data_IF_569794717972
#
_entry.id   IF_569794717972
#
_cell.length_a   1.000
_cell.length_b   1.000
_cell.length_c   1.000
_cell.angle_alpha   90.00
_cell.angle_beta   90.00
_cell.angle_gamma   90.00
#
_symmetry.space_group_name_H-M   'P 1'
#
loop_
_entity.id
_entity.type
_entity.pdbx_description
1 polymer ?
#
# COMPACT_ATOMS: atom_id res chain seq x y z
N UNK A 1 3.69 15.83 0.65
CA UNK A 1 4.86 15.27 -0.06
C UNK A 1 5.21 15.35 1.81
N UNK A 2 4.54 16.09 2.77
CA UNK A 2 5.12 15.91 4.14
C UNK A 2 4.11 14.56 4.86
N UNK A 3 3.30 13.87 4.58
CA UNK A 3 2.77 13.03 4.78
C UNK A 3 3.33 11.45 4.83
N UNK A 4 4.02 11.56 3.30
CA UNK A 4 4.31 10.16 2.73
C UNK A 4 6.25 10.33 3.78
N UNK A 5 6.39 11.17 3.95
CA UNK A 5 8.21 11.13 4.83
C UNK A 5 7.61 10.58 6.02
N UNK A 6 6.56 11.55 6.66
CA UNK A 6 6.70 11.01 7.92
C UNK A 6 5.80 9.30 8.13
N UNK A 7 5.34 8.74 7.10
CA UNK A 7 4.82 7.45 7.32
C UNK A 7 4.96 6.36 6.78
N UNK A 8 5.82 6.66 5.47
CA UNK A 8 7.03 5.74 4.91
C UNK A 8 6.74 4.95 4.03
N UNK A 9 7.24 3.90 3.39
CA UNK A 9 6.78 2.95 2.68
C UNK A 9 6.72 1.65 3.04
N UNK A 10 5.12 1.32 2.82
CA UNK A 10 5.10 -0.03 3.47
C UNK A 10 5.03 -1.40 2.34
N UNK A 11 5.70 -2.35 2.66
CA UNK A 11 5.53 -3.40 1.56
C UNK A 11 4.90 -4.47 1.93
N UNK A 12 4.31 -5.02 0.73
CA UNK A 12 3.41 -6.01 0.39
C UNK A 12 3.85 -6.54 -0.61
N UNK A 13 3.23 -7.98 -0.38
CA UNK A 13 2.87 -9.26 -1.34
C UNK A 13 3.94 -10.10 -1.21
N UNK A 14 4.68 -10.91 -1.83
CA UNK A 14 5.68 -11.92 -1.76
C UNK A 14 7.07 -11.28 -2.15
N UNK A 15 7.26 -10.49 -2.71
CA UNK A 15 8.13 -9.97 -3.20
C UNK A 15 8.60 -9.34 -1.86
N UNK A 16 7.89 -8.51 -1.46
CA UNK A 16 8.22 -7.72 0.23
C UNK A 16 8.99 -8.78 1.58
N UNK A 17 9.03 -10.55 0.81
CA UNK A 17 9.84 -11.31 1.71
C UNK A 17 11.07 -11.80 1.29
N UNK A 18 11.72 -11.11 -0.03
CA UNK A 18 12.58 -11.24 -0.33
C UNK A 18 13.94 -10.53 0.25
N UNK A 19 14.94 -10.82 0.93
CA UNK A 19 15.83 -10.57 1.56
C UNK A 19 16.62 -9.50 1.32
N UNK A 20 16.64 -8.45 2.32
CA UNK A 20 16.98 -7.02 2.41
C UNK A 20 16.35 -6.32 1.32
N UNK A 21 15.17 -6.27 0.32
CA UNK A 21 14.41 -5.56 -0.11
C UNK A 21 14.15 -4.12 0.64
N UNK A 22 13.73 -4.34 1.77
CA UNK A 22 13.29 -3.35 2.58
C UNK A 22 14.46 -2.12 2.73
N UNK A 23 15.61 -2.78 2.82
CA UNK A 23 17.04 -2.04 3.23
C UNK A 23 17.64 -1.36 1.96
N UNK A 24 17.19 -2.44 1.19
CA UNK A 24 17.51 -1.57 -0.97
C UNK A 24 16.69 -0.50 -0.95
N UNK A 25 15.22 -0.68 -0.86
CA UNK A 25 14.44 0.49 -0.88
C UNK A 25 15.11 1.94 0.13
N UNK A 26 15.24 1.43 1.27
CA UNK A 26 15.61 2.76 2.28
C UNK A 26 16.95 3.21 2.24
N UNK A 27 17.86 2.72 1.49
CA UNK A 27 19.18 3.24 0.93
C UNK A 27 18.68 4.09 -0.19
N UNK A 28 18.31 3.70 -1.20
CA UNK A 28 17.64 4.68 -2.16
C UNK A 28 16.43 5.67 -2.33
N UNK A 29 15.77 5.54 -1.48
CA UNK A 29 15.09 6.28 -1.13
C UNK A 29 15.15 7.18 -0.02
N UNK A 30 15.82 6.74 1.22
CA UNK A 30 16.14 7.84 2.43
C UNK A 30 14.90 7.55 3.16
N UNK A 31 13.81 6.79 3.02
CA UNK A 31 12.56 6.84 3.84
C UNK A 31 12.19 5.57 4.43
N UNK A 32 11.53 5.55 5.75
CA UNK A 32 11.01 4.72 6.56
C UNK A 32 10.57 3.70 5.37
N UNK A 33 10.87 2.04 5.40
CA UNK A 33 10.64 1.29 4.40
C UNK A 33 10.04 -0.09 5.94
N UNK A 34 8.92 -0.07 5.53
CA UNK A 34 8.34 -1.54 6.45
C UNK A 34 7.64 -2.49 5.69
N UNK A 35 8.05 -3.80 6.66
CA UNK A 35 7.24 -4.66 5.60
C UNK A 35 5.88 -4.99 6.20
N UNK A 36 4.94 -5.25 6.17
CA UNK A 36 3.91 -5.62 6.68
C UNK A 36 3.51 -7.10 7.13
N UNK A 37 3.09 -7.02 8.23
CA UNK A 37 2.61 -8.26 9.15
C UNK A 37 2.41 -9.96 8.76
N UNK A 38 1.18 -9.15 8.11
CA UNK A 38 1.26 -9.98 6.58
C UNK A 38 1.07 -10.32 5.18
N UNK A 39 2.22 -10.15 4.91
CA UNK A 39 2.37 -9.44 3.67
C UNK A 39 1.90 -10.37 2.35
N UNK A 40 1.58 -11.14 2.33
CA UNK A 40 0.72 -12.22 1.40
C UNK A 40 -0.52 -11.83 1.16
N UNK A 41 -1.34 -11.53 2.63
CA UNK A 41 -2.42 -11.54 2.25
C UNK A 41 -3.27 -10.07 2.56
N UNK A 42 -2.62 -9.35 2.60
CA UNK A 42 -2.94 -7.78 2.41
C UNK A 42 -3.56 -7.34 1.30
N UNK A 43 -3.31 -8.34 -0.02
CA UNK A 43 -4.32 -7.79 -0.95
C UNK A 43 -6.24 -8.67 -0.69
N UNK A 44 -5.88 -9.95 -0.50
CA UNK A 44 -7.02 -10.37 -0.12
C UNK A 44 -7.93 -10.44 0.81
N UNK A 45 -7.18 -9.78 2.17
CA UNK A 45 -7.67 -8.70 3.22
C UNK A 45 -8.49 -7.67 2.63
N UNK A 46 -7.30 -6.81 2.10
CA UNK A 46 -7.88 -5.56 1.71
C UNK A 46 -9.35 -5.62 0.51
N UNK A 47 -9.09 -6.68 -0.29
CA UNK A 47 -10.01 -6.91 -1.41
C UNK A 47 -11.32 -7.52 -0.48
N UNK A 48 -11.23 -8.52 0.88
CA UNK A 48 -12.48 -8.36 1.28
C UNK A 48 -13.27 -7.44 2.17
N UNK A 49 -12.25 -6.67 2.98
CA UNK A 49 -12.30 -5.04 3.32
C UNK A 49 -13.72 -4.02 2.43
N UNK A 50 -13.51 -4.14 1.39
CA UNK A 50 -13.67 -3.17 0.34
C UNK A 50 -14.95 -4.20 0.10
N UNK A 51 -15.20 -5.01 -0.12
CA UNK A 51 -16.66 -5.88 -0.34
C UNK A 51 -17.47 -6.12 0.40
N UNK A 52 -17.25 -5.86 2.00
CA UNK A 52 -17.89 -5.46 2.93
C UNK A 52 -18.77 -4.07 3.00
N UNK A 53 -17.92 -3.21 2.47
CA UNK A 53 -18.58 -2.35 2.17
C UNK A 53 -18.66 -1.76 0.53
N UNK A 54 -19.02 -2.09 0.25
CA UNK A 54 -19.25 -2.35 -1.22
C UNK A 54 -19.42 -0.94 -1.99
N UNK A 55 -20.28 -0.01 -1.10
CA UNK A 55 -19.99 1.39 -1.25
C UNK A 55 -18.56 2.64 -2.03
N UNK A 56 -17.74 2.01 -0.66
CA UNK A 56 -16.37 2.63 -1.09
C UNK A 56 -15.75 1.79 -2.34
N UNK A 57 -16.15 0.87 -2.57
CA UNK A 57 -15.43 0.03 -3.59
C UNK A 57 -16.06 1.06 -5.04
N UNK A 58 -17.53 1.52 -4.76
CA UNK A 58 -17.68 2.40 -6.00
C UNK A 58 -16.93 3.85 -6.32
N UNK A 59 -16.96 4.38 -5.21
CA UNK A 59 -16.49 5.45 -4.90
C UNK A 59 -14.74 5.45 -5.78
N UNK A 60 -14.44 4.68 -5.12
CA UNK A 60 -12.91 3.89 -5.82
C UNK A 60 -12.86 3.58 -7.45
N UNK A 61 -14.01 3.27 -7.32
CA UNK A 61 -14.00 2.42 -9.17
C UNK A 61 -14.88 3.55 -10.28
N UNK A 62 -15.16 5.16 -9.79
CA UNK A 62 -15.90 6.42 -10.19
C UNK A 62 -15.13 6.91 -10.44
N UNK A 63 -13.81 7.12 -11.54
CA UNK A 63 -13.42 8.65 -11.95
C UNK A 63 -13.96 10.00 -12.04
N UNK A 64 -13.95 10.80 -10.71
CA UNK A 64 -14.55 11.89 -11.12
C UNK A 64 -13.90 12.56 -11.54
N UNK A 65 -13.79 12.42 -13.13
CA UNK A 65 -13.85 13.21 -14.26
C UNK A 65 -14.26 14.53 -14.42
N UNK A 66 -14.88 14.74 -13.71
CA UNK A 66 -16.10 16.27 -13.47
C UNK A 66 -15.07 17.46 -12.97
N UNK A 67 -13.86 17.66 -13.17
CA UNK A 67 -12.52 19.13 -13.03
C UNK A 67 -12.35 19.81 -14.29
N UNK A 68 -13.67 20.44 -14.95
CA UNK A 68 -13.42 21.51 -15.61
C UNK A 68 -14.47 23.25 -14.62
#
# INVERSE_FOLDING_TARGET
AADIIDQGIMLAGGGALLKGLDLLIHAETGMPVKVAERPLDCVADGTGKVLENIDKLIDVLTDDDTRY
#
